data_IF_916189906754
#
_entry.id   IF_916189906754
#
_cell.length_a   1.000
_cell.length_b   1.000
_cell.length_c   1.000
_cell.angle_alpha   90.00
_cell.angle_beta   90.00
_cell.angle_gamma   90.00
#
_symmetry.space_group_name_H-M   'P 1'
#
loop_
_entity.id
_entity.type
_entity.pdbx_description
1 polymer ?
#
# COMPACT_ATOMS: atom_id res chain seq x y z
N UNK A 1 -19.73 10.46 -22.01
CA UNK A 1 -18.98 10.61 -23.31
C UNK A 1 -18.05 9.63 -22.85
N UNK A 2 -17.60 9.05 -24.06
CA UNK A 2 -16.66 8.05 -23.92
C UNK A 2 -15.15 8.34 -24.05
N UNK A 3 -14.15 8.01 -23.46
CA UNK A 3 -12.92 8.44 -23.69
C UNK A 3 -11.68 7.32 -23.78
N UNK A 4 -11.30 6.70 -24.75
CA UNK A 4 -10.31 5.97 -25.37
C UNK A 4 -9.22 5.99 -25.97
N UNK A 5 -8.45 7.46 -25.94
CA UNK A 5 -7.80 7.68 -26.80
C UNK A 5 -6.34 7.94 -25.36
N UNK A 6 -5.25 6.88 -25.45
CA UNK A 6 -4.04 7.08 -24.32
C UNK A 6 -4.05 8.75 -24.31
N UNK A 7 -3.81 8.60 -22.89
CA UNK A 7 -3.81 10.28 -22.28
C UNK A 7 -4.85 10.98 -22.11
N UNK A 8 -5.64 10.70 -22.85
CA UNK A 8 -7.14 11.23 -21.99
C UNK A 8 -7.65 11.23 -20.78
N UNK A 9 -7.40 11.90 -19.86
CA UNK A 9 -7.74 12.25 -18.30
C UNK A 9 -9.61 12.62 -18.31
N UNK A 10 -9.63 11.62 -16.73
CA UNK A 10 -10.65 12.14 -15.61
C UNK A 10 -10.36 12.35 -14.24
N UNK A 11 -11.15 13.89 -14.08
CA UNK A 11 -10.89 13.95 -12.45
C UNK A 11 -12.01 13.32 -12.18
N UNK A 12 -11.69 12.51 -11.03
CA UNK A 12 -13.13 12.13 -9.84
C UNK A 12 -12.92 11.62 -8.41
N UNK A 13 -13.60 12.40 -7.72
CA UNK A 13 -13.12 12.20 -6.15
C UNK A 13 -11.83 12.86 -5.74
N UNK A 14 -11.05 13.47 -6.21
CA UNK A 14 -9.45 14.15 -6.00
C UNK A 14 -8.28 12.94 -6.86
N UNK A 15 -8.89 12.04 -7.25
CA UNK A 15 -8.26 10.40 -8.03
C UNK A 15 -7.90 11.09 -10.18
N UNK A 16 -7.26 11.25 -10.52
CA UNK A 16 -7.22 11.20 -11.87
C UNK A 16 -6.45 9.98 -12.78
N UNK A 17 -7.90 9.43 -13.64
CA UNK A 17 -7.55 8.65 -14.03
C UNK A 17 -7.22 8.61 -15.58
N UNK A 18 -6.32 7.98 -16.15
CA UNK A 18 -5.99 8.23 -17.44
C UNK A 18 -6.07 7.20 -18.21
N UNK A 19 -6.34 7.14 -19.08
CA UNK A 19 -6.78 6.09 -20.75
C UNK A 19 -5.22 5.52 -20.56
N UNK A 20 -4.87 4.65 -20.57
CA UNK A 20 -3.47 3.53 -20.52
C UNK A 20 -2.70 3.99 -19.49
N UNK A 21 -3.35 4.71 -17.98
CA UNK A 21 -2.26 4.92 -17.33
C UNK A 21 -2.56 3.48 -16.17
N UNK A 22 -2.13 3.56 -15.29
CA UNK A 22 -1.79 2.10 -14.39
C UNK A 22 -2.80 2.50 -12.98
N UNK A 23 -3.56 1.40 -12.56
CA UNK A 23 -4.65 1.63 -11.39
C UNK A 23 -3.95 0.53 -10.24
N UNK A 24 -4.54 0.19 -9.17
CA UNK A 24 -4.68 -1.06 -8.54
C UNK A 24 -5.70 -0.97 -7.64
N UNK A 25 -6.17 -2.24 -7.38
CA UNK A 25 -7.66 -2.13 -7.24
C UNK A 25 -7.78 -2.46 -5.43
N UNK A 26 -8.34 -1.60 -4.82
CA UNK A 26 -8.27 -1.70 -3.57
C UNK A 26 -9.55 -2.53 -2.81
N UNK A 27 -9.20 -2.34 -1.71
CA UNK A 27 -10.50 -3.34 -0.81
C UNK A 27 -11.76 -3.00 -1.14
N UNK A 28 -12.44 -2.42 -1.61
CA UNK A 28 -13.37 -2.07 -2.24
C UNK A 28 -14.49 -2.65 -3.23
N UNK A 29 -13.65 -3.75 -4.01
CA UNK A 29 -13.83 -4.72 -4.84
C UNK A 29 -13.25 -6.08 -5.22
N UNK A 30 -13.87 -6.99 -5.41
CA UNK A 30 -13.38 -8.39 -5.49
C UNK A 30 -11.91 -8.72 -5.92
N UNK A 31 -11.70 -7.80 -6.90
CA UNK A 31 -10.43 -7.82 -7.62
C UNK A 31 -9.28 -7.26 -7.06
N UNK A 32 -9.82 -7.17 -5.16
CA UNK A 32 -8.31 -6.46 -4.51
C UNK A 32 -7.23 -7.11 -5.09
N UNK A 33 -6.26 -5.74 -5.07
CA UNK A 33 -4.76 -6.64 -4.79
C UNK A 33 -4.00 -6.81 -6.42
N UNK A 34 -4.88 -6.23 -7.32
CA UNK A 34 -4.59 -6.51 -8.58
C UNK A 34 -4.37 -5.41 -9.40
N UNK A 35 -3.16 -5.16 -10.25
CA UNK A 35 -2.69 -4.39 -10.47
C UNK A 35 -3.36 -4.35 -12.20
N UNK A 36 -3.58 -3.00 -12.87
CA UNK A 36 -4.38 -2.90 -14.12
C UNK A 36 -3.89 -2.13 -15.01
N UNK A 37 -4.42 -1.91 -15.95
CA UNK A 37 -4.69 -0.29 -16.68
C UNK A 37 -5.77 -0.12 -17.48
N UNK A 38 -6.27 1.51 -17.43
CA UNK A 38 -7.39 1.84 -17.62
C UNK A 38 -7.45 1.74 -19.59
N UNK A 39 -8.32 1.37 -19.88
CA UNK A 39 -8.68 0.92 -21.15
C UNK A 39 -9.43 1.74 -21.57
N UNK A 40 -10.68 2.36 -21.32
CA UNK A 40 -11.64 3.34 -21.19
C UNK A 40 -11.96 4.14 -19.86
N UNK A 41 -12.60 5.17 -20.48
CA UNK A 41 -13.51 5.80 -19.06
C UNK A 41 -15.20 6.14 -19.99
N UNK A 42 -16.12 5.75 -19.23
CA UNK A 42 -17.19 6.65 -19.80
C UNK A 42 -17.95 7.03 -18.36
N UNK A 43 -18.48 8.53 -19.10
CA UNK A 43 -19.38 9.04 -18.14
C UNK A 43 -20.41 9.85 -18.54
N UNK A 44 -21.78 8.57 -18.77
CA UNK A 44 -23.10 9.16 -19.12
C UNK A 44 -23.41 8.67 -18.01
N UNK A 45 -25.29 8.34 -18.64
CA UNK A 45 -25.73 8.02 -17.05
C UNK A 45 -26.04 6.74 -16.88
N UNK A 46 -25.77 6.33 -18.37
CA UNK A 46 -25.77 4.48 -18.41
C UNK A 46 -24.32 4.14 -17.40
N UNK A 47 -23.95 4.13 -16.29
CA UNK A 47 -23.44 3.57 -15.22
C UNK A 47 -23.56 2.19 -15.01
N UNK A 48 -22.67 1.56 -14.90
CA UNK A 48 -22.58 -0.09 -14.37
C UNK A 48 -22.17 -0.15 -13.14
N UNK A 49 -21.16 0.35 -12.76
CA UNK A 49 -20.52 0.08 -11.73
C UNK A 49 -21.03 0.81 -10.79
N UNK A 50 -21.36 2.11 -10.34
CA UNK A 50 -21.68 2.69 -9.39
C UNK A 50 -22.68 4.35 -10.32
N UNK A 51 -24.06 4.78 -9.51
CA UNK A 51 -24.40 6.07 -9.98
C UNK A 51 -24.01 7.12 -9.69
N UNK A 52 -23.94 7.84 -10.54
CA UNK A 52 -23.21 9.62 -10.74
C UNK A 52 -21.81 9.40 -10.86
N UNK A 53 -20.86 8.33 -10.79
CA UNK A 53 -20.05 7.97 -11.07
C UNK A 53 -19.50 7.87 -12.49
N UNK A 54 -18.41 7.84 -12.65
CA UNK A 54 -17.87 7.31 -14.50
C UNK A 54 -17.26 5.98 -14.27
N UNK A 55 -17.83 5.04 -15.41
CA UNK A 55 -17.06 3.66 -15.31
C UNK A 55 -15.94 3.98 -15.81
N UNK A 56 -14.89 3.13 -15.04
CA UNK A 56 -13.24 3.23 -15.30
C UNK A 56 -13.78 1.56 -16.01
N UNK A 57 -13.01 0.93 -16.95
CA UNK A 57 -12.77 0.09 -17.34
C UNK A 57 -11.44 -0.56 -17.21
N UNK A 58 -10.95 -1.54 -17.06
CA UNK A 58 -9.82 -1.86 -16.50
C UNK A 58 -9.21 -3.10 -17.39
N UNK A 59 -8.06 -3.54 -18.13
CA UNK A 59 -7.74 -4.69 -17.74
C UNK A 59 -6.51 -5.01 -16.65
N UNK A 60 -6.85 -6.01 -16.18
CA UNK A 60 -5.84 -6.25 -14.86
C UNK A 60 -5.20 -7.11 -15.46
N UNK A 61 -3.69 -7.18 -14.45
CA UNK A 61 -2.78 -8.02 -14.52
C UNK A 61 -3.09 -9.53 -13.89
N UNK A 62 -2.77 -10.89 -14.54
CA UNK A 62 -3.32 -11.89 -13.41
C UNK A 62 -2.48 -12.24 -12.49
N UNK A 63 -2.54 -12.43 -11.57
CA UNK A 63 -1.66 -12.74 -10.63
C UNK A 63 -0.69 -13.94 -10.62
N UNK A 64 0.72 -13.73 -10.45
CA UNK A 64 1.51 -15.00 -10.54
C UNK A 64 1.84 -15.73 -9.28
N UNK A 65 1.27 -15.28 -8.05
CA UNK A 65 1.70 -16.05 -7.01
C UNK A 65 0.33 -16.75 -7.11
N UNK A 66 0.69 -18.43 -6.86
CA UNK A 66 -0.45 -19.57 -6.82
C UNK A 66 -1.37 -18.75 -5.14
N UNK A 67 -1.17 -18.47 -4.00
CA UNK A 67 -1.51 -17.48 -3.23
C UNK A 67 -2.78 -16.70 -3.27
N UNK A 68 -1.91 -16.13 -4.52
CA UNK A 68 -3.09 -14.76 -4.58
C UNK A 68 -4.06 -15.59 -5.67
N UNK A 69 -3.67 -16.44 -6.43
CA UNK A 69 -4.45 -17.05 -7.10
C UNK A 69 -6.01 -17.69 -6.57
N UNK A 70 -5.28 -18.93 -5.67
CA UNK A 70 -6.31 -19.15 -4.78
C UNK A 70 -7.41 -18.53 -4.20
N UNK A 71 -6.62 -16.91 -3.19
CA UNK A 71 -7.73 -15.97 -2.59
C UNK A 71 -8.27 -15.37 -3.47
N UNK A 72 -8.25 -14.93 -4.58
CA UNK A 72 -8.90 -14.66 -5.41
C UNK A 72 -10.32 -14.99 -6.16
N UNK A 73 -10.07 -16.27 -5.96
CA UNK A 73 -11.02 -17.28 -6.54
C UNK A 73 -11.76 -17.76 -5.38
N UNK A 74 -11.32 -17.62 -4.37
CA UNK A 74 -12.32 -17.81 -2.92
C UNK A 74 -13.39 -16.96 -3.16
N UNK A 75 -12.80 -15.47 -3.08
CA UNK A 75 -13.42 -14.17 -3.19
C UNK A 75 -14.02 -14.39 -3.84
N UNK A 76 -14.40 -14.85 -5.37
CA UNK A 76 -15.14 -14.53 -6.47
C UNK A 76 -16.15 -16.13 -6.14
N UNK A 77 -15.04 -17.30 -5.77
CA UNK A 77 -16.68 -18.22 -5.75
C UNK A 77 -17.39 -18.05 -4.86
N UNK A 78 -17.16 -17.96 -3.72
CA UNK A 78 -18.13 -16.96 -2.52
C UNK A 78 -19.05 -16.23 -2.72
N UNK A 79 -19.06 -15.03 -3.53
CA UNK A 79 -19.46 -14.19 -4.35
C UNK A 79 -20.77 -14.53 -4.94
N UNK A 80 -20.66 -15.82 -6.24
CA UNK A 80 -20.99 -16.10 -6.76
C UNK A 80 -22.24 -17.05 -6.83
N UNK A 81 -21.59 -17.84 -5.30
CA UNK A 81 -21.77 -19.28 -5.03
C UNK A 81 -21.54 -20.37 -6.00
N UNK A 82 -20.60 -20.55 -6.64
CA UNK A 82 -19.80 -21.36 -7.30
C UNK A 82 -18.83 -21.17 -7.86
N UNK A 83 -18.39 -22.29 -7.90
CA UNK A 83 -16.61 -22.57 -8.33
C UNK A 83 -16.32 -21.86 -9.26
N UNK A 84 -15.10 -20.69 -9.14
CA UNK A 84 -14.42 -19.76 -10.20
C UNK A 84 -13.26 -20.16 -10.52
N UNK A 85 -12.58 -20.26 -11.71
CA UNK A 85 -10.95 -20.41 -12.06
C UNK A 85 -10.67 -18.83 -12.21
N UNK A 86 -9.28 -18.88 -12.76
CA UNK A 86 -8.95 -17.59 -12.56
C UNK A 86 -9.30 -16.90 -14.10
N UNK A 87 -9.19 -17.68 -15.14
CA UNK A 87 -9.98 -17.76 -16.17
C UNK A 87 -11.20 -17.14 -16.70
N UNK A 88 -11.77 -17.61 -15.72
CA UNK A 88 -13.57 -17.28 -15.43
C UNK A 88 -13.56 -15.72 -15.06
N UNK A 89 -12.54 -15.24 -14.37
CA UNK A 89 -13.02 -13.97 -13.88
C UNK A 89 -13.19 -12.77 -14.90
N UNK A 90 -12.50 -12.74 -16.41
CA UNK A 90 -12.50 -11.75 -17.27
C UNK A 90 -11.51 -10.42 -17.06
N UNK A 91 -10.32 -11.19 -16.98
CA UNK A 91 -9.27 -9.71 -16.23
C UNK A 91 -9.47 -8.60 -17.31
N UNK A 92 -9.90 -8.71 -18.60
CA UNK A 92 -9.20 -7.77 -19.51
C UNK A 92 -10.51 -6.91 -19.78
N UNK A 93 -11.44 -7.20 -19.32
CA UNK A 93 -12.71 -6.26 -19.20
C UNK A 93 -13.21 -6.07 -18.35
N UNK A 94 -12.71 -5.32 -17.16
CA UNK A 94 -13.46 -5.47 -15.90
C UNK A 94 -13.92 -4.04 -16.03
N UNK A 95 -15.01 -3.70 -15.04
CA UNK A 95 -15.85 -1.82 -15.46
C UNK A 95 -16.36 -1.62 -13.67
N UNK A 96 -15.02 -0.77 -13.28
CA UNK A 96 -15.44 -0.46 -11.68
C UNK A 96 -15.71 1.06 -11.69
N UNK A 97 -16.16 1.69 -10.43
CA UNK A 97 -15.49 2.64 -10.19
C UNK A 97 -14.83 3.52 -9.46
N UNK A 98 -14.19 4.79 -9.48
CA UNK A 98 -13.13 5.12 -8.87
C UNK A 98 -13.27 5.12 -7.87
N UNK A 99 -14.04 5.16 -6.73
CA UNK A 99 -13.85 4.49 -5.11
C UNK A 99 -13.43 3.10 -5.19
N UNK A 100 -12.99 2.03 -5.89
CA UNK A 100 -12.80 0.76 -5.95
C UNK A 100 -11.27 0.48 -6.51
N UNK A 101 -10.51 1.85 -7.29
CA UNK A 101 -9.61 1.92 -8.13
C UNK A 101 -8.50 3.14 -7.10
N UNK A 102 -7.15 2.75 -6.58
CA UNK A 102 -6.33 3.82 -6.95
C UNK A 102 -5.53 4.09 -8.43
N UNK A 103 -5.76 5.17 -9.04
CA UNK A 103 -4.94 5.41 -10.01
C UNK A 103 -3.06 5.75 -9.86
N UNK A 104 -2.36 4.74 -10.59
CA UNK A 104 -0.79 5.35 -9.79
C UNK A 104 -0.57 6.02 -10.58
N UNK A 105 0.48 7.15 -10.44
CA UNK A 105 0.96 7.97 -10.67
C UNK A 105 2.46 7.79 -12.01
N UNK A 106 2.09 8.03 -13.13
CA UNK A 106 3.16 7.75 -14.43
C UNK A 106 4.82 7.90 -13.91
N UNK A 107 4.71 8.78 -13.04
CA UNK A 107 6.41 8.69 -12.45
C UNK A 107 6.20 9.43 -11.02
N UNK A 108 7.26 9.09 -10.16
CA UNK A 108 7.43 10.00 -8.66
C UNK A 108 7.35 11.47 -8.44
N UNK A 109 6.44 12.53 -7.78
CA UNK A 109 6.55 13.88 -7.94
C UNK A 109 8.48 13.87 -7.28
N UNK A 110 8.39 14.98 -7.61
CA UNK A 110 9.99 15.88 -6.90
C UNK A 110 10.06 15.16 -5.23
N UNK A 111 10.93 14.87 -4.44
CA UNK A 111 11.31 14.68 -3.07
C UNK A 111 11.03 16.26 -3.00
N UNK A 112 10.15 16.14 -1.47
CA UNK A 112 9.70 17.14 -0.92
C UNK A 112 10.81 17.41 0.88
N UNK A 113 11.65 16.95 1.01
CA UNK A 113 12.51 16.50 1.69
C UNK A 113 12.57 15.77 2.75
N UNK A 114 12.94 15.59 3.80
CA UNK A 114 13.41 14.50 4.22
C UNK A 114 13.04 14.44 5.67
N UNK A 115 12.46 12.86 6.56
CA UNK A 115 12.21 12.73 7.48
C UNK A 115 13.12 11.76 8.45
N UNK A 116 13.10 11.61 9.48
CA UNK A 116 13.64 10.39 10.28
C UNK A 116 11.93 10.02 10.28
N UNK A 117 12.12 8.03 9.99
CA UNK A 117 11.27 7.25 10.20
C UNK A 117 11.57 6.20 11.71
N UNK A 118 10.96 5.95 12.52
CA UNK A 118 11.27 5.22 13.36
C UNK A 118 10.30 3.57 12.97
N UNK A 119 11.42 2.90 12.80
CA UNK A 119 10.60 1.43 12.92
C UNK A 119 10.96 0.40 13.70
N UNK A 120 9.89 0.04 14.43
CA UNK A 120 10.23 -0.80 15.30
C UNK A 120 10.28 -2.85 14.50
N UNK A 121 11.01 -3.61 14.79
CA UNK A 121 10.91 -4.52 13.88
C UNK A 121 10.85 -5.49 15.50
N UNK A 122 9.83 -6.70 14.92
CA UNK A 122 9.91 -7.61 16.83
C UNK A 122 9.31 -9.37 16.05
N UNK A 123 9.25 -9.74 16.77
CA UNK A 123 9.06 -11.33 16.71
C UNK A 123 7.21 -11.11 17.21
N UNK A 124 6.70 -11.84 16.25
CA UNK A 124 5.10 -12.30 16.39
C UNK A 124 4.95 -13.76 15.68
N UNK A 125 3.67 -14.03 16.52
CA UNK A 125 3.69 -15.50 16.24
C UNK A 125 3.32 -15.76 14.76
N UNK A 126 2.92 -15.10 14.07
CA UNK A 126 2.94 -14.99 12.45
C UNK A 126 4.30 -14.63 11.88
N UNK A 127 5.51 -14.22 12.63
CA UNK A 127 6.64 -14.03 11.79
C UNK A 127 7.21 -12.30 12.70
N UNK A 128 8.69 -11.94 11.69
CA UNK A 128 8.92 -10.55 12.26
C UNK A 128 8.09 -9.52 11.60
N UNK A 129 7.31 -8.78 12.51
CA UNK A 129 6.47 -7.79 12.17
C UNK A 129 7.06 -6.01 12.45
N UNK A 130 7.04 -5.23 11.74
CA UNK A 130 7.30 -3.81 11.32
C UNK A 130 6.50 -3.07 11.19
N UNK A 131 6.47 -2.27 12.50
CA UNK A 131 5.95 -0.51 12.96
C UNK A 131 6.50 0.32 12.57
N UNK A 132 5.99 1.62 12.02
CA UNK A 132 6.42 2.45 12.06
C UNK A 132 5.88 3.36 13.44
N UNK A 133 6.60 3.71 14.02
CA UNK A 133 6.16 4.59 15.44
C UNK A 133 6.17 5.88 15.41
N UNK A 134 6.86 6.63 14.73
CA UNK A 134 7.01 8.05 14.52
C UNK A 134 7.66 8.61 13.05
N UNK A 135 7.21 9.76 12.51
CA UNK A 135 7.93 10.32 11.44
C UNK A 135 8.24 11.75 11.96
N UNK A 136 9.73 11.76 12.11
CA UNK A 136 9.93 13.44 12.54
C UNK A 136 11.59 14.15 12.19
N UNK A 137 11.44 15.37 11.74
CA UNK A 137 12.50 15.98 11.30
C UNK A 137 13.72 16.37 12.80
N UNK A 138 13.40 15.79 13.44
CA UNK A 138 14.42 16.21 15.01
C UNK A 138 14.67 14.44 15.69
N UNK A 139 16.04 14.44 15.19
CA UNK A 139 16.51 12.74 16.12
C UNK A 139 16.25 12.57 17.30
N UNK A 140 15.87 13.77 18.41
CA UNK A 140 16.40 13.80 19.86
C UNK A 140 14.61 13.03 20.02
N UNK A 141 13.72 14.02 19.79
CA UNK A 141 12.68 13.22 19.52
C UNK A 141 12.03 11.84 18.91
N UNK A 142 12.66 11.32 18.02
CA UNK A 142 12.86 9.87 17.89
C UNK A 142 13.23 8.95 18.54
N UNK A 143 14.62 9.16 19.43
CA UNK A 143 15.18 8.44 20.52
C UNK A 143 13.92 8.74 21.58
N UNK A 144 13.56 9.65 21.70
CA UNK A 144 12.25 9.56 22.94
C UNK A 144 11.29 8.78 22.84
N UNK A 145 10.80 9.01 21.25
CA UNK A 145 9.31 7.89 20.95
C UNK A 145 9.92 6.40 21.25
N UNK A 146 11.48 6.86 20.49
CA UNK A 146 11.89 4.67 20.90
C UNK A 146 12.11 4.60 22.12
N UNK A 147 12.19 5.09 23.34
CA UNK A 147 12.48 5.09 25.01
C UNK A 147 11.07 4.52 25.51
N UNK A 148 10.43 5.86 25.18
CA UNK A 148 9.13 5.10 25.53
C UNK A 148 8.17 3.88 25.40
N UNK A 149 8.17 3.81 23.97
CA UNK A 149 8.33 2.64 23.72
C UNK A 149 8.56 1.39 24.19
N UNK A 150 10.14 1.63 24.42
CA UNK A 150 10.49 0.57 24.72
C UNK A 150 10.20 0.09 26.54
N UNK A 151 9.44 0.50 27.37
CA UNK A 151 8.64 0.88 28.51
C UNK A 151 7.64 0.29 28.66
N UNK A 152 6.89 -0.20 27.41
CA UNK A 152 5.29 -0.77 27.42
C UNK A 152 6.11 -2.38 27.12
N UNK A 153 7.13 -2.91 26.50
CA UNK A 153 7.26 -4.09 27.41
C UNK A 153 7.60 -4.73 28.32
N UNK A 154 6.58 -5.53 28.88
CA UNK A 154 6.43 -6.75 29.81
C UNK A 154 8.22 -6.56 30.39
N UNK A 155 9.02 -7.75 29.51
CA UNK A 155 10.28 -8.15 29.43
C UNK A 155 11.15 -7.48 29.28
N UNK A 156 11.79 -6.99 30.46
CA UNK A 156 12.97 -5.90 30.24
C UNK A 156 13.76 -6.38 29.34
N UNK A 157 14.10 -4.95 28.65
CA UNK A 157 15.46 -5.52 27.32
C UNK A 157 16.32 -4.37 27.94
N UNK A 158 17.74 -4.89 27.43
CA UNK A 158 18.35 -4.07 26.98
C UNK A 158 19.31 -3.99 25.70
N UNK A 159 19.83 -2.66 25.58
CA UNK A 159 20.68 -2.52 24.26
C UNK A 159 22.06 -3.14 24.27
N UNK A 160 22.03 -4.38 23.03
CA UNK A 160 22.68 -5.23 22.47
C UNK A 160 23.76 -4.84 21.87
N UNK A 161 23.38 -3.70 21.04
CA UNK A 161 24.02 -3.08 19.84
C UNK A 161 23.71 -1.99 18.95
N UNK A 162 24.25 -1.65 18.55
CA UNK A 162 24.02 -0.10 18.05
C UNK A 162 25.26 -0.19 16.39
N UNK A 163 24.22 0.09 15.36
CA UNK A 163 24.97 0.23 14.03
C UNK A 163 24.35 1.60 13.58
N UNK A 164 25.15 2.20 12.71
CA UNK A 164 25.52 3.15 12.03
C UNK A 164 25.02 2.19 10.61
N UNK A 165 23.99 2.60 10.06
CA UNK A 165 23.63 2.52 8.48
C UNK A 165 23.94 4.00 7.69
N UNK A 166 23.73 3.74 6.49
CA UNK A 166 24.16 4.25 5.35
C UNK A 166 23.16 5.94 5.65
N UNK A 167 22.09 6.28 5.92
CA UNK A 167 20.81 7.32 6.25
C UNK A 167 20.30 6.81 7.66
N UNK A 168 21.11 6.70 8.89
CA UNK A 168 20.45 6.46 9.92
C UNK A 168 21.32 5.16 10.78
N UNK A 169 20.36 4.40 11.86
CA UNK A 169 21.14 3.62 12.56
C UNK A 169 20.09 2.49 13.18
N UNK A 170 20.86 1.91 13.81
CA UNK A 170 19.84 0.28 13.58
C UNK A 170 19.95 -0.04 15.04
N UNK A 171 19.35 -0.17 16.43
CA UNK A 171 19.07 -0.51 17.52
C UNK A 171 18.93 -1.48 17.94
N UNK A 172 19.64 -2.68 17.85
CA UNK A 172 19.06 -3.91 18.65
C UNK A 172 18.68 -4.18 20.19
N UNK A 173 18.07 -4.63 20.48
CA UNK A 173 17.72 -5.53 22.01
C UNK A 173 17.65 -6.80 22.32
N UNK A 174 18.07 -6.97 23.70
CA UNK A 174 17.94 -8.31 23.69
C UNK A 174 17.31 -8.65 25.00
N UNK A 175 16.64 -9.52 25.49
CA UNK A 175 16.02 -9.57 26.70
C UNK A 175 16.95 -10.17 27.97
N UNK A 176 16.65 -9.08 29.37
CA UNK A 176 18.09 -8.83 30.04
C UNK A 176 18.02 -10.23 30.90
N UNK A 177 17.02 -11.16 30.74
CA UNK A 177 16.99 -12.66 31.85
C UNK A 177 17.39 -13.29 30.66
N UNK A 178 18.34 -14.00 31.02
CA UNK A 178 18.56 -15.27 29.56
C UNK A 178 18.02 -16.54 29.97
N UNK A 179 16.66 -16.71 30.18
CA UNK A 179 16.11 -17.81 30.72
C UNK A 179 14.59 -17.25 29.18
N UNK A 180 14.87 -16.20 28.81
CA UNK A 180 13.66 -16.12 27.76
C UNK A 180 14.04 -16.11 26.50
N UNK A 181 13.65 -17.34 25.22
CA UNK A 181 14.17 -17.58 24.41
C UNK A 181 13.65 -16.65 23.55
N UNK A 182 14.58 -16.49 22.57
CA UNK A 182 14.80 -15.62 21.07
C UNK A 182 13.31 -14.46 21.20
N UNK A 183 14.12 -13.49 21.76
CA UNK A 183 13.21 -11.83 21.50
C UNK A 183 14.39 -11.22 20.64
N UNK A 184 13.63 -11.05 19.25
CA UNK A 184 14.33 -10.01 18.16
C UNK A 184 13.31 -8.77 18.48
N UNK A 185 13.84 -8.08 18.90
CA UNK A 185 13.79 -6.47 19.34
C UNK A 185 15.00 -5.99 18.35
N UNK A 186 14.08 -5.11 17.37
CA UNK A 186 15.39 -3.93 17.16
C UNK A 186 14.48 -2.74 16.40
N UNK A 187 15.15 -2.07 16.79
CA UNK A 187 14.80 -0.31 15.98
C UNK A 187 15.67 0.38 15.24
N UNK A 188 15.47 0.63 13.95
CA UNK A 188 15.62 1.11 12.67
C UNK A 188 15.14 2.78 12.64
N UNK A 189 16.17 3.77 13.00
CA UNK A 189 15.81 4.99 12.41
C UNK A 189 16.72 5.55 11.04
N UNK A 190 15.85 6.24 10.06
CA UNK A 190 16.36 6.06 8.54
C UNK A 190 15.79 7.36 8.14
N UNK A 191 16.45 7.99 7.21
CA UNK A 191 16.12 9.10 6.43
C UNK A 191 15.43 8.38 5.57
N UNK A 192 13.98 9.47 5.73
CA UNK A 192 12.74 8.65 4.28
C UNK A 192 12.50 9.95 3.39
N UNK A 193 12.50 10.04 2.18
CA UNK A 193 11.84 10.62 1.41
C UNK A 193 10.11 10.97 1.53
N UNK A 194 10.03 12.55 1.58
CA UNK A 194 8.36 13.01 1.68
C UNK A 194 8.10 13.08 0.11
N UNK A 195 6.92 12.54 -0.15
CA UNK A 195 6.69 12.92 -1.72
C UNK A 195 5.30 13.96 -1.41
N UNK A 196 4.88 14.60 -1.41
CA UNK A 196 3.41 15.44 -1.74
C UNK A 196 2.79 15.47 -3.32
N UNK A 197 1.36 15.42 -2.91
CA UNK A 197 0.59 15.39 -4.41
C UNK A 197 0.99 17.19 -4.80
N UNK A 198 1.56 17.14 -6.14
CA UNK A 198 1.84 18.42 -6.11
C UNK A 198 -0.12 18.71 -6.94
N UNK A 199 -0.56 20.06 -6.25
CA UNK A 199 -1.58 20.59 -6.86
C UNK A 199 -1.84 20.79 -8.28
N UNK A 200 -3.15 19.65 -8.68
CA UNK A 200 -3.39 19.88 -9.69
C UNK A 200 -3.55 21.09 -10.69
N UNK A 201 -2.37 21.32 -11.70
CA UNK A 201 -2.48 22.86 -11.86
C UNK A 201 -3.55 22.76 -12.91
N UNK A 202 -4.51 24.14 -12.88
CA UNK A 202 -5.55 24.50 -13.74
C UNK A 202 -4.49 24.97 -14.94
N UNK A 203 -4.63 23.95 -16.32
CA UNK A 203 -3.79 24.02 -17.54
C UNK A 203 -5.07 24.50 -18.45
#
# INVERSE_FOLDING_TARGET
MLYQKKGDTVLDSGKVFTVGGEVFANHACDYEGLFGTVTEIRTGPDQCAEQGAPDICCAFQPPESRAMVEDIQERFSARFRYPKQLEDLGLDCVILAPSMLEPLPERMPAEDGRLLSLTCFYDSDCGCNAQTLALSNDMGLVLRKMREDLDTYEIPVVLSHVERLIDGYRFSYEAKDAGVESLYLSYTISGVPVFLQQPAGHA
#
